data_IF_044311139974
#
_entry.id   IF_044311139974
#
_cell.length_a   1.000
_cell.length_b   1.000
_cell.length_c   1.000
_cell.angle_alpha   90.00
_cell.angle_beta   90.00
_cell.angle_gamma   90.00
#
_symmetry.space_group_name_H-M   'P 1'
#
loop_
_entity.id
_entity.type
_entity.pdbx_description
1 polymer ?
#
# COMPACT_ATOMS: atom_id res chain seq x y z
N UNK A 1 14.58 -16.29 5.62
CA UNK A 1 14.37 -14.93 4.87
C UNK A 1 13.08 -14.31 4.71
N UNK A 2 12.69 -13.43 5.83
CA UNK A 2 11.51 -13.20 5.79
C UNK A 2 11.56 -11.75 5.60
N UNK A 3 12.07 -11.16 4.75
CA UNK A 3 12.41 -9.69 4.78
C UNK A 3 12.69 -9.12 3.33
N UNK A 4 12.04 -9.78 2.38
CA UNK A 4 12.00 -9.30 1.22
C UNK A 4 10.53 -9.23 0.55
N UNK A 5 10.03 -8.69 1.11
CA UNK A 5 8.02 -8.44 0.93
C UNK A 5 7.74 -7.02 1.56
N UNK A 6 8.80 -5.77 2.34
CA UNK A 6 8.32 -4.67 2.74
C UNK A 6 9.59 -3.56 2.73
N UNK A 7 9.68 -2.77 2.08
CA UNK A 7 10.41 -1.56 2.89
C UNK A 7 11.01 -1.36 4.45
N UNK A 8 10.59 -1.95 5.17
CA UNK A 8 10.69 -2.25 6.81
C UNK A 8 12.07 -2.23 7.09
N UNK A 9 12.44 -3.43 6.78
CA UNK A 9 13.81 -4.10 7.11
C UNK A 9 15.09 -3.04 6.64
N UNK A 10 14.73 -2.09 5.86
CA UNK A 10 15.69 -0.85 5.53
C UNK A 10 15.62 0.32 6.20
N UNK A 11 14.40 0.48 6.31
CA UNK A 11 13.71 1.93 6.94
C UNK A 11 14.26 1.94 8.72
N UNK A 12 13.60 0.82 9.14
CA UNK A 12 13.59 0.94 10.92
C UNK A 12 15.08 0.97 10.87
N UNK A 13 16.30 0.08 10.81
CA UNK A 13 17.20 0.64 11.17
C UNK A 13 18.09 1.97 10.86
N UNK A 14 17.74 2.68 9.43
CA UNK A 14 18.00 3.73 8.95
C UNK A 14 17.59 4.59 10.13
N UNK A 15 16.02 4.36 10.87
CA UNK A 15 15.75 5.79 11.69
C UNK A 15 16.00 5.61 12.60
N UNK A 16 16.24 4.31 13.31
CA UNK A 16 17.19 3.94 14.39
C UNK A 16 18.44 4.70 14.69
N UNK A 17 19.58 4.83 13.38
CA UNK A 17 20.70 5.03 13.36
C UNK A 17 20.69 6.57 13.34
N UNK A 18 19.79 7.04 12.65
CA UNK A 18 19.61 8.76 12.61
C UNK A 18 19.16 8.75 13.68
N UNK A 19 18.20 9.12 14.35
CA UNK A 19 17.29 9.47 15.94
C UNK A 19 18.35 10.28 16.37
N UNK A 20 17.63 11.68 16.52
CA UNK A 20 17.77 12.23 17.63
C UNK A 20 17.38 11.88 19.06
N UNK A 21 18.25 10.99 19.50
CA UNK A 21 17.76 11.10 20.96
C UNK A 21 17.82 12.00 22.05
N UNK A 22 18.45 12.96 21.81
CA UNK A 22 18.57 14.50 22.60
C UNK A 22 16.87 14.47 22.99
N UNK A 23 16.55 14.79 22.01
CA UNK A 23 14.89 14.78 22.48
C UNK A 23 14.40 13.79 23.50
N UNK A 24 13.88 14.43 24.24
CA UNK A 24 13.37 13.35 25.51
C UNK A 24 11.83 13.60 25.02
N UNK A 25 11.34 11.94 25.35
CA UNK A 25 9.71 11.83 24.56
C UNK A 25 9.58 11.66 22.71
N UNK A 26 10.70 11.95 22.45
CA UNK A 26 9.86 12.15 20.79
C UNK A 26 10.58 10.42 20.30
N UNK A 27 9.46 9.65 20.64
CA UNK A 27 9.32 8.72 19.37
C UNK A 27 9.37 8.35 17.76
N UNK A 28 10.21 7.49 17.70
CA UNK A 28 10.06 7.46 16.17
C UNK A 28 8.55 7.17 15.79
N UNK A 29 7.71 7.75 14.99
CA UNK A 29 6.12 7.22 14.90
C UNK A 29 5.83 6.67 13.72
N UNK A 30 5.46 5.96 13.11
CA UNK A 30 4.89 4.69 12.75
C UNK A 30 3.21 5.24 12.44
N UNK A 31 3.08 5.77 10.80
CA UNK A 31 1.21 6.01 11.07
C UNK A 31 0.92 5.36 9.84
N UNK A 32 -0.14 4.43 9.60
CA UNK A 32 -0.40 4.06 8.19
C UNK A 32 -2.23 4.54 8.22
N UNK A 33 -2.02 5.40 6.56
CA UNK A 33 -3.20 6.23 6.38
C UNK A 33 -3.74 5.02 5.33
N UNK A 34 -4.65 5.53 4.71
CA UNK A 34 -6.07 4.97 3.82
C UNK A 34 -4.88 4.95 2.49
N UNK A 35 -4.00 6.37 2.16
CA UNK A 35 -3.04 6.19 1.05
C UNK A 35 -1.95 5.87 1.00
N UNK A 36 -1.16 5.72 2.33
CA UNK A 36 0.06 6.11 2.53
C UNK A 36 0.24 5.66 4.07
N UNK A 37 2.28 5.08 4.15
CA UNK A 37 2.33 4.69 5.06
C UNK A 37 3.42 5.68 5.50
N UNK A 38 3.87 6.48 6.61
CA UNK A 38 4.51 7.85 6.71
C UNK A 38 5.39 6.61 8.46
N UNK A 39 6.90 7.25 8.02
CA UNK A 39 7.29 7.16 9.43
C UNK A 39 8.01 8.64 9.54
N UNK A 40 7.92 8.88 10.65
CA UNK A 40 8.65 10.23 11.22
C UNK A 40 9.44 9.55 12.12
N UNK A 41 10.81 10.18 12.51
CA UNK A 41 11.61 10.17 12.72
C UNK A 41 12.19 11.29 13.81
N UNK A 42 12.58 11.36 15.11
CA UNK A 42 13.20 12.79 15.34
C UNK A 42 14.35 13.36 14.75
N UNK A 43 14.11 14.54 14.65
CA UNK A 43 15.47 15.20 14.11
C UNK A 43 16.00 15.30 12.68
N UNK A 44 16.27 16.48 11.93
CA UNK A 44 16.08 16.63 10.37
C UNK A 44 17.25 15.98 9.76
N UNK A 45 17.61 16.41 8.34
CA UNK A 45 18.85 16.39 8.24
C UNK A 45 19.82 16.62 8.61
N UNK A 46 21.54 15.91 8.62
CA UNK A 46 22.33 16.90 8.79
C UNK A 46 22.93 17.65 8.19
N UNK A 47 23.65 19.07 8.48
CA UNK A 47 23.60 20.30 7.52
C UNK A 47 24.46 19.40 5.72
N UNK A 48 25.70 18.24 6.53
CA UNK A 48 26.20 17.70 5.33
C UNK A 48 25.13 17.02 4.19
N UNK A 49 23.63 16.81 4.49
CA UNK A 49 23.12 15.72 3.41
C UNK A 49 21.76 16.92 3.28
N UNK A 50 21.68 17.25 1.86
CA UNK A 50 20.64 17.62 1.42
C UNK A 50 19.46 17.07 1.24
N UNK A 51 18.01 17.42 0.52
CA UNK A 51 16.98 16.52 0.47
C UNK A 51 17.10 15.80 -0.60
N UNK A 52 17.47 16.68 -1.63
CA UNK A 52 17.97 16.05 -2.86
C UNK A 52 18.52 15.22 -3.09
N UNK A 53 20.06 15.06 -2.13
CA UNK A 53 21.07 13.75 -2.40
C UNK A 53 20.61 12.94 -1.67
N UNK A 54 19.29 12.41 -1.08
CA UNK A 54 18.43 11.19 -0.72
C UNK A 54 18.51 9.87 -1.67
N UNK A 55 18.13 10.69 -2.87
CA UNK A 55 17.69 9.58 -4.50
C UNK A 55 18.77 9.42 -4.91
N UNK A 56 20.58 9.76 -4.49
CA UNK A 56 21.25 9.32 -5.46
C UNK A 56 22.37 8.74 -4.41
N UNK A 57 23.87 8.16 -4.63
CA UNK A 57 25.15 7.78 -4.04
C UNK A 57 25.31 8.88 -2.91
N UNK A 58 25.17 8.32 -1.73
CA UNK A 58 25.77 9.94 -0.74
C UNK A 58 26.35 8.74 0.45
N UNK A 59 27.70 9.79 1.11
CA UNK A 59 28.09 9.62 2.55
C UNK A 59 26.79 9.30 3.60
N UNK A 60 27.31 7.83 4.51
CA UNK A 60 25.99 8.00 5.57
C UNK A 60 27.15 8.55 6.43
N UNK A 61 25.86 9.81 7.26
CA UNK A 61 26.72 10.76 8.36
C UNK A 61 25.13 10.11 9.76
N UNK A 62 25.23 9.27 10.25
CA UNK A 62 24.97 8.60 11.38
C UNK A 62 24.80 9.47 12.71
N UNK A 63 23.84 9.71 13.24
CA UNK A 63 23.74 10.21 14.38
C UNK A 63 24.39 9.66 15.70
N UNK A 64 23.81 8.16 15.82
CA UNK A 64 24.44 7.04 16.37
C UNK A 64 25.25 6.47 16.20
N UNK A 65 26.23 6.69 15.66
CA UNK A 65 27.31 5.59 15.54
C UNK A 65 27.76 3.93 15.99
N UNK A 66 27.83 4.06 17.28
CA UNK A 66 27.22 2.83 18.00
C UNK A 66 26.68 1.64 17.77
N UNK A 67 25.87 2.38 17.27
CA UNK A 67 24.15 1.78 17.00
C UNK A 67 24.18 1.19 15.79
N UNK A 68 24.81 2.62 14.48
CA UNK A 68 25.04 1.87 13.31
C UNK A 68 26.11 1.05 13.25
N UNK A 69 27.39 0.72 14.04
CA UNK A 69 28.12 0.13 14.14
C UNK A 69 27.71 -1.54 14.53
N UNK A 70 26.93 -1.75 15.21
CA UNK A 70 26.25 -2.92 15.72
C UNK A 70 25.44 -3.60 14.64
N UNK A 71 24.19 -2.57 14.24
CA UNK A 71 23.32 -3.02 12.88
C UNK A 71 25.01 -3.31 11.63
N UNK A 72 25.92 -2.56 11.45
CA UNK A 72 26.74 -3.07 10.42
C UNK A 72 27.70 -4.53 10.65
N UNK A 73 27.68 -4.54 11.62
CA UNK A 73 28.23 -5.73 12.27
C UNK A 73 27.18 -7.04 12.29
N UNK A 74 25.72 -6.75 12.40
CA UNK A 74 24.74 -7.73 11.88
C UNK A 74 24.69 -7.55 10.86
N UNK A 75 24.71 -7.03 9.64
CA UNK A 75 24.62 -7.24 8.09
C UNK A 75 23.09 -6.68 7.76
N UNK A 76 22.73 -5.55 8.48
CA UNK A 76 21.47 -4.94 8.78
C UNK A 76 21.51 -4.07 7.79
N UNK A 77 22.76 -3.37 8.12
CA UNK A 77 22.91 -2.07 7.14
C UNK A 77 24.41 -2.28 6.70
N UNK A 78 24.53 -1.31 5.35
CA UNK A 78 25.53 -0.41 5.31
C UNK A 78 26.01 0.85 5.51
N UNK A 79 27.85 0.67 4.70
CA UNK A 79 28.16 2.20 5.60
C UNK A 79 27.76 3.28 4.77
N UNK A 80 27.63 2.82 3.46
CA UNK A 80 27.84 3.85 2.40
C UNK A 80 26.75 4.74 1.73
N UNK A 81 25.81 4.42 2.96
CA UNK A 81 24.65 5.62 2.86
C UNK A 81 23.16 4.86 2.20
N UNK A 82 23.64 3.72 1.94
CA UNK A 82 22.48 3.14 0.62
C UNK A 82 20.96 3.21 0.87
N UNK A 83 20.89 2.93 2.20
CA UNK A 83 19.40 3.24 3.00
C UNK A 83 18.18 3.86 2.40
N UNK A 84 18.30 4.90 1.73
CA UNK A 84 17.40 5.71 1.27
C UNK A 84 17.39 5.32 -0.74
N UNK A 85 18.13 5.38 -1.21
CA UNK A 85 18.43 4.09 -2.53
C UNK A 85 17.66 2.99 -2.23
N UNK A 86 18.00 2.07 -1.67
CA UNK A 86 17.75 0.54 -1.10
C UNK A 86 16.42 0.83 -1.42
N UNK A 87 15.62 1.59 -0.58
CA UNK A 87 13.96 2.19 -0.15
C UNK A 87 13.30 2.13 -2.33
N UNK A 88 14.33 3.32 -2.62
CA UNK A 88 13.57 3.32 -3.99
C UNK A 88 13.76 2.58 -4.77
N UNK A 89 15.12 1.55 -4.87
CA UNK A 89 15.10 0.55 -5.62
C UNK A 89 13.85 -0.45 -5.17
N UNK A 90 13.38 -0.86 -3.69
CA UNK A 90 12.68 -1.44 -3.80
C UNK A 90 10.59 -1.31 -3.95
N UNK A 91 11.13 0.11 -4.17
CA UNK A 91 9.77 0.80 -4.66
C UNK A 91 9.72 0.03 -6.28
N UNK A 92 11.03 0.56 -7.09
CA UNK A 92 10.69 0.74 -8.21
C UNK A 92 10.77 -1.18 -8.79
N UNK A 93 11.56 -1.82 -7.87
CA UNK A 93 11.20 -3.35 -8.35
C UNK A 93 9.62 -3.69 -7.75
N UNK A 94 8.69 -2.90 -7.61
CA UNK A 94 7.69 -3.77 -6.59
C UNK A 94 6.60 -2.71 -7.74
N UNK A 95 6.95 -2.25 -8.97
CA UNK A 95 5.98 -0.99 -9.08
C UNK A 95 4.91 -0.40 -8.58
N UNK A 96 5.83 -0.03 -6.95
CA UNK A 96 4.92 1.34 -6.38
C UNK A 96 5.20 2.55 -6.80
N UNK A 97 4.85 3.71 -5.89
CA UNK A 97 5.20 4.81 -6.11
C UNK A 97 6.69 5.07 -4.83
N UNK A 98 7.74 5.67 -5.67
CA UNK A 98 9.17 6.02 -5.09
C UNK A 98 8.19 6.52 -3.74
N UNK A 99 9.19 6.48 -2.44
CA UNK A 99 9.05 7.36 -1.20
C UNK A 99 9.50 8.64 -1.58
N UNK A 100 8.62 9.55 -0.89
CA UNK A 100 8.98 11.03 -0.64
C UNK A 100 10.02 11.10 0.64
N UNK A 101 10.83 11.97 0.41
CA UNK A 101 11.65 12.51 2.11
C UNK A 101 11.30 13.62 2.07
N UNK A 102 10.56 14.29 3.36
CA UNK A 102 10.62 15.48 4.13
C UNK A 102 11.22 16.05 5.17
N UNK A 103 12.02 16.80 5.19
CA UNK A 103 12.28 17.47 6.41
C UNK A 103 11.88 18.86 7.37
N UNK A 104 11.74 18.87 7.88
CA UNK A 104 10.38 19.51 8.82
C UNK A 104 11.80 20.17 9.92
N UNK A 105 11.91 21.27 10.61
CA UNK A 105 12.68 22.10 11.59
C UNK A 105 12.41 20.89 12.63
N UNK A 106 11.84 20.14 13.41
CA UNK A 106 12.13 19.32 14.60
C UNK A 106 11.81 17.57 13.92
N UNK A 107 11.85 17.16 12.54
CA UNK A 107 11.84 15.59 12.49
C UNK A 107 11.62 15.74 10.75
N UNK A 108 12.32 14.58 10.67
CA UNK A 108 12.62 13.59 9.15
C UNK A 108 11.57 12.73 9.13
N UNK A 109 10.65 12.88 7.75
CA UNK A 109 9.33 11.78 7.45
C UNK A 109 9.63 11.15 5.93
N UNK A 110 9.44 9.63 6.04
CA UNK A 110 9.79 9.25 4.82
C UNK A 110 8.69 8.67 4.80
N UNK A 111 7.79 8.89 3.93
CA UNK A 111 6.28 8.36 2.53
C UNK A 111 6.25 7.49 1.68
N UNK A 112 5.59 6.58 2.07
CA UNK A 112 5.59 5.32 1.05
C UNK A 112 3.85 5.86 0.81
N UNK A 113 3.71 6.38 -0.49
CA UNK A 113 1.93 6.16 -1.08
C UNK A 113 2.04 4.68 -1.53
N UNK A 114 1.03 4.44 -1.39
CA UNK A 114 0.23 3.26 -1.69
C UNK A 114 -0.24 3.15 -3.08
N UNK A 115 0.72 2.15 -4.03
CA UNK A 115 -0.39 2.21 -5.30
C UNK A 115 -1.97 2.16 -5.87
N UNK A 116 -2.44 1.81 -4.35
CA UNK A 116 -3.89 1.73 -4.37
C UNK A 116 -4.44 2.20 -2.98
N UNK A 117 -5.13 2.95 -2.46
CA UNK A 117 -5.78 3.05 -0.80
C UNK A 117 -5.96 1.84 -0.25
N UNK A 118 -5.23 1.91 1.16
CA UNK A 118 -5.90 1.03 1.84
C UNK A 118 -7.37 1.21 2.15
N UNK A 119 -8.63 1.46 1.51
CA UNK A 119 -9.74 1.26 1.71
C UNK A 119 -10.02 0.27 1.11
N UNK A 120 -10.92 -0.80 1.61
CA UNK A 120 -12.09 -2.07 0.93
C UNK A 120 -12.69 -1.94 -0.41
N UNK A 121 -11.37 -1.19 -1.74
CA UNK A 121 -11.92 -2.14 -2.80
C UNK A 121 -11.18 -3.57 -3.15
N UNK A 122 -12.25 -4.53 -3.88
CA UNK A 122 -11.93 -5.52 -3.63
C UNK A 122 -10.44 -5.52 -4.84
N UNK A 123 -9.52 -5.96 -4.22
CA UNK A 123 -8.09 -6.24 -4.92
C UNK A 123 -8.74 -7.71 -5.92
N UNK A 124 -9.18 -7.79 -6.85
CA UNK A 124 -8.85 -8.73 -7.95
C UNK A 124 -7.77 -9.59 -7.70
N UNK A 125 -7.16 -10.06 -6.53
CA UNK A 125 -6.05 -10.80 -6.69
C UNK A 125 -6.09 -11.68 -7.62
N UNK A 126 -4.77 -12.10 -8.18
CA UNK A 126 -5.18 -13.16 -9.44
C UNK A 126 -5.31 -14.41 -8.56
N UNK A 127 -5.61 -14.39 -7.14
CA UNK A 127 -6.02 -15.60 -6.59
C UNK A 127 -7.61 -16.31 -6.56
N UNK A 128 -7.81 -15.21 -6.47
CA UNK A 128 -9.47 -15.12 -6.90
C UNK A 128 -10.00 -16.04 -8.12
N UNK A 129 -9.31 -17.52 -8.58
CA UNK A 129 -10.90 -18.29 -9.43
C UNK A 129 -11.64 -17.55 -9.79
N UNK A 130 -11.74 -16.29 -10.53
CA UNK A 130 -13.44 -16.17 -11.03
C UNK A 130 -12.95 -16.47 -12.72
N UNK A 131 -14.62 -16.84 -13.25
CA UNK A 131 -14.58 -16.73 -14.50
C UNK A 131 -14.98 -15.56 -14.93
N UNK A 132 -14.71 -15.70 -16.44
CA UNK A 132 -15.04 -14.69 -17.48
C UNK A 132 -16.02 -14.17 -16.80
N UNK A 133 -17.18 -15.04 -17.09
CA UNK A 133 -18.89 -14.35 -17.12
C UNK A 133 -18.90 -13.37 -15.56
N UNK A 134 -17.95 -14.25 -14.11
CA UNK A 134 -18.03 -13.42 -12.70
C UNK A 134 -16.97 -12.15 -13.48
N UNK A 135 -16.01 -11.79 -14.06
CA UNK A 135 -15.20 -10.64 -14.39
C UNK A 135 -16.18 -9.73 -15.16
N UNK A 136 -17.21 -10.47 -16.34
CA UNK A 136 -17.84 -9.16 -16.67
C UNK A 136 -19.25 -8.69 -15.78
N UNK A 137 -20.11 -9.19 -15.32
CA UNK A 137 -20.68 -9.14 -14.14
C UNK A 137 -20.75 -7.85 -13.29
N UNK A 138 -19.12 -8.56 -13.08
CA UNK A 138 -18.35 -7.40 -11.75
C UNK A 138 -18.03 -5.65 -12.68
N UNK A 139 -17.58 -6.01 -14.41
CA UNK A 139 -17.18 -4.87 -14.77
C UNK A 139 -18.58 -4.21 -14.96
N UNK A 140 -19.89 -4.47 -15.46
CA UNK A 140 -21.25 -3.56 -15.60
C UNK A 140 -21.63 -3.43 -13.81
N UNK A 141 -21.16 -3.65 -12.90
CA UNK A 141 -21.64 -3.37 -11.25
C UNK A 141 -20.74 -1.93 -11.43
N UNK A 142 -19.50 -2.16 -11.66
CA UNK A 142 -18.12 -1.25 -11.41
C UNK A 142 -19.08 0.46 -12.28
N UNK A 143 -19.40 0.01 -13.83
CA UNK A 143 -19.69 1.18 -14.33
C UNK A 143 -21.30 1.29 -13.86
N UNK A 144 -21.66 1.14 -12.94
CA UNK A 144 -22.83 1.93 -12.64
C UNK A 144 -22.82 1.80 -11.03
N UNK A 145 -24.42 2.48 -10.43
CA UNK A 145 -24.21 2.61 -9.24
C UNK A 145 -25.22 1.42 -8.38
N UNK A 146 -26.30 0.76 -9.10
CA UNK A 146 -27.08 -0.29 -8.31
C UNK A 146 -27.52 -0.80 -9.87
N UNK A 147 -27.70 -1.91 -10.16
CA UNK A 147 -28.30 -2.84 -11.46
C UNK A 147 -29.35 -3.93 -11.06
N UNK A 148 -30.72 -4.03 -11.30
CA UNK A 148 -30.87 -5.05 -11.35
C UNK A 148 -31.09 -6.34 -11.75
N UNK A 149 -31.54 -7.81 -11.84
CA UNK A 149 -31.22 -8.75 -11.95
C UNK A 149 -31.39 -8.98 -14.08
N UNK A 150 -32.49 -7.66 -14.11
CA UNK A 150 -33.20 -7.85 -15.42
C UNK A 150 -31.93 -6.52 -16.21
N UNK A 151 -31.66 -5.99 -15.28
CA UNK A 151 -30.30 -4.87 -16.37
C UNK A 151 -29.09 -5.19 -16.25
N UNK A 152 -28.98 -6.55 -16.00
CA UNK A 152 -27.76 -7.15 -15.76
C UNK A 152 -27.93 -7.97 -16.86
N UNK A 153 -28.48 -8.60 -17.17
CA UNK A 153 -29.19 -10.23 -18.10
C UNK A 153 -29.22 -8.71 -20.00
N UNK A 154 -29.66 -8.21 -19.22
CA UNK A 154 -29.85 -7.08 -20.98
C UNK A 154 -28.33 -6.65 -21.14
N UNK A 155 -27.76 -6.08 -20.49
CA UNK A 155 -26.31 -5.81 -20.70
C UNK A 155 -25.33 -6.69 -20.69
N UNK A 156 -25.19 -7.60 -20.47
CA UNK A 156 -24.19 -8.85 -20.65
C UNK A 156 -24.03 -9.14 -22.73
N UNK A 157 -23.00 -9.58 -22.95
CA UNK A 157 -22.81 -9.82 -24.32
C UNK A 157 -23.41 -10.99 -24.47
N UNK A 158 -23.59 -11.88 -23.73
CA UNK A 158 -24.78 -13.45 -23.71
C UNK A 158 -25.98 -13.67 -23.46
N UNK A 159 -26.74 -14.20 -23.60
CA UNK A 159 -27.77 -14.34 -23.45
C UNK A 159 -28.04 -15.09 -22.09
N UNK A 160 -27.98 -15.15 -20.90
CA UNK A 160 -28.32 -16.07 -20.08
C UNK A 160 -29.54 -16.32 -19.33
N UNK A 161 -29.75 -17.90 -18.79
CA UNK A 161 -30.76 -17.95 -18.14
C UNK A 161 -30.65 -17.32 -17.03
N UNK A 162 -31.51 -16.49 -16.28
CA UNK A 162 -31.72 -15.69 -14.70
C UNK A 162 -31.35 -16.61 -13.53
N UNK A 163 -31.75 -17.62 -13.49
CA UNK A 163 -31.23 -18.50 -12.79
C UNK A 163 -29.61 -18.82 -12.78
N UNK A 164 -28.75 -18.67 -13.42
CA UNK A 164 -27.38 -18.91 -13.94
C UNK A 164 -26.73 -17.31 -13.75
N UNK A 165 -27.47 -16.18 -13.70
CA UNK A 165 -26.77 -14.99 -13.44
C UNK A 165 -27.51 -14.89 -11.65
N UNK A 166 -28.01 -15.39 -11.28
CA UNK A 166 -28.11 -15.18 -9.78
C UNK A 166 -27.66 -16.56 -9.20
N UNK A 167 -26.92 -17.83 -9.71
CA UNK A 167 -25.78 -18.44 -8.98
C UNK A 167 -24.51 -17.41 -8.59
N UNK A 168 -23.98 -17.06 -10.09
CA UNK A 168 -22.74 -16.04 -10.46
C UNK A 168 -22.80 -14.83 -9.02
N UNK A 169 -23.94 -14.45 -9.17
CA UNK A 169 -24.11 -13.09 -7.96
C UNK A 169 -24.15 -13.68 -7.14
N UNK A 170 -24.87 -14.77 -6.53
CA UNK A 170 -24.58 -15.02 -5.31
C UNK A 170 -23.11 -15.88 -4.84
N UNK A 171 -22.69 -16.32 -5.76
CA UNK A 171 -21.44 -16.77 -5.38
C UNK A 171 -20.08 -15.20 -5.23
N UNK A 172 -20.45 -14.15 -6.00
CA UNK A 172 -19.49 -13.06 -6.09
C UNK A 172 -20.37 -12.21 -4.40
N UNK A 173 -21.55 -12.73 -3.67
CA UNK A 173 -21.84 -12.42 -2.51
C UNK A 173 -21.52 -13.20 -1.73
N UNK A 174 -21.33 -14.35 -1.71
CA UNK A 174 -20.66 -14.92 -0.40
C UNK A 174 -19.03 -14.55 -0.40
N UNK A 175 -18.20 -14.61 -1.82
CA UNK A 175 -17.07 -14.01 -1.20
C UNK A 175 -16.78 -12.41 -1.50
N UNK A 176 -18.24 -11.83 -0.62
CA UNK A 176 -17.98 -9.83 -0.38
C UNK A 176 -17.60 -9.37 -1.09
N UNK A 177 -18.22 -9.65 -2.39
CA UNK A 177 -17.51 -8.65 -3.70
C UNK A 177 -19.13 -7.89 -4.33
N UNK A 178 -19.70 -8.32 -4.32
CA UNK A 178 -21.39 -7.33 -4.49
C UNK A 178 -22.38 -8.14 -2.99
N UNK A 179 -23.21 -6.93 -3.31
CA UNK A 179 -24.47 -6.99 -2.10
C UNK A 179 -25.51 -6.69 -2.54
N UNK A 180 -26.58 -6.67 -1.89
CA UNK A 180 -27.93 -6.66 -2.64
C UNK A 180 -28.83 -5.21 -1.35
N UNK A 181 -29.48 -4.75 -2.50
CA UNK A 181 -30.49 -3.43 -1.49
C UNK A 181 -31.88 -3.76 -2.20
N UNK A 182 -32.60 -4.04 -0.93
CA UNK A 182 -33.94 -3.89 -1.07
C UNK A 182 -34.84 -5.20 -1.19
N UNK A 183 -35.58 -5.74 -1.15
CA UNK A 183 -37.23 -6.83 -1.08
C UNK A 183 -36.95 -7.25 -2.32
N UNK A 184 -37.05 -8.37 -2.26
CA UNK A 184 -38.02 -9.48 -3.76
C UNK A 184 -37.58 -8.66 -5.15
N UNK A 185 -38.96 -8.59 -5.30
CA UNK A 185 -38.62 -7.94 -7.23
C UNK A 185 -38.04 -7.08 -7.04
N UNK A 186 -37.54 -5.98 -6.12
CA UNK A 186 -37.03 -4.93 -6.17
C UNK A 186 -35.82 -4.93 -5.87
N UNK A 187 -34.57 -6.10 -5.32
CA UNK A 187 -33.61 -6.54 -5.15
C UNK A 187 -32.77 -5.70 -6.19
N UNK A 188 -32.01 -5.00 -5.73
CA UNK A 188 -30.86 -4.34 -6.61
C UNK A 188 -29.56 -4.54 -5.96
N UNK A 189 -28.65 -5.20 -7.30
CA UNK A 189 -27.22 -5.59 -6.70
C UNK A 189 -26.36 -4.62 -6.95
N UNK A 190 -25.61 -4.48 -6.17
CA UNK A 190 -24.16 -3.48 -6.14
C UNK A 190 -22.81 -3.96 -5.48
N UNK A 191 -22.20 -3.04 -5.77
CA UNK A 191 -20.12 -3.91 -5.72
C UNK A 191 -20.28 -2.99 -3.95
N UNK A 192 -20.04 -3.88 -3.50
CA UNK A 192 -19.57 -3.88 -1.86
C UNK A 192 -18.86 -2.33 -1.15
N UNK A 193 -17.70 -1.94 -2.65
CA UNK A 193 -17.08 -0.57 -2.58
C UNK A 193 -16.46 -0.44 -4.07
N UNK A 194 -17.10 0.76 -3.93
CA UNK A 194 -16.69 1.75 -5.22
C UNK A 194 -15.31 2.25 -5.40
#
# INVERSE_FOLDING_TARGET
MLFNSSPLPIILPTAICHKDYSVRAATTSFAIYDDRLELWNPGGLLPEIKIEQLKEPHNSYPRNELIADVFYKRGWIEKWGTGTTRMIEYCRKNNTPEPEFTDSYHGFSVIFSFKETMNTGISLEPTMNLTQRQMEIISLLKNAEEMSLKEIRKKLPVLLAESTIRENLNHLKTKGIVTTRGQARLTRWLLINK
#
